data_IF_153414768178
#
_entry.id   IF_153414768178
#
_cell.length_a   1.000
_cell.length_b   1.000
_cell.length_c   1.000
_cell.angle_alpha   90.00
_cell.angle_beta   90.00
_cell.angle_gamma   90.00
#
_symmetry.space_group_name_H-M   'P 1'
#
loop_
_entity.id
_entity.type
_entity.pdbx_description
1 polymer ?
#
# COMPACT_ATOMS: atom_id res chain seq x y z
N UNK A 1 -15.00 7.19 -39.33
CA UNK A 1 -15.54 8.25 -38.76
C UNK A 1 -16.15 7.75 -37.23
N UNK A 2 -15.04 7.79 -36.27
CA UNK A 2 -15.49 7.26 -35.30
C UNK A 2 -15.53 8.31 -34.22
N UNK A 3 -16.69 9.05 -34.38
CA UNK A 3 -17.03 10.33 -33.38
C UNK A 3 -17.21 9.31 -31.99
N UNK A 4 -15.95 9.78 -31.16
CA UNK A 4 -15.56 9.43 -29.65
C UNK A 4 -16.80 9.58 -29.08
N UNK A 5 -17.73 8.68 -28.56
CA UNK A 5 -19.40 9.55 -27.76
C UNK A 5 -18.71 9.97 -26.56
N UNK A 6 -18.50 11.49 -26.39
CA UNK A 6 -18.90 12.08 -25.25
C UNK A 6 -19.43 11.59 -23.97
N UNK A 7 -20.31 10.74 -24.12
CA UNK A 7 -20.61 10.34 -23.12
C UNK A 7 -19.66 9.20 -22.51
N UNK A 8 -18.75 8.29 -23.41
CA UNK A 8 -18.03 7.65 -22.46
C UNK A 8 -16.66 7.85 -21.95
N UNK A 9 -16.54 9.72 -21.62
CA UNK A 9 -15.46 9.88 -20.91
C UNK A 9 -15.83 10.46 -19.54
N UNK A 10 -16.92 10.85 -19.39
CA UNK A 10 -17.30 11.62 -17.96
C UNK A 10 -16.87 10.69 -16.49
N UNK A 11 -16.41 9.49 -16.97
CA UNK A 11 -16.11 8.46 -15.47
C UNK A 11 -14.77 9.02 -15.00
N UNK A 12 -13.86 9.60 -15.73
CA UNK A 12 -12.57 9.57 -15.41
C UNK A 12 -12.25 11.05 -14.68
N UNK A 13 -12.81 12.35 -14.60
CA UNK A 13 -12.95 13.24 -14.12
C UNK A 13 -13.18 12.86 -12.33
N UNK A 14 -14.32 11.45 -12.43
CA UNK A 14 -15.41 11.80 -11.21
C UNK A 14 -14.19 10.45 -10.28
N UNK A 15 -13.26 9.59 -11.18
CA UNK A 15 -12.26 9.67 -10.03
C UNK A 15 -11.40 10.11 -9.40
N UNK A 16 -10.90 11.26 -10.28
CA UNK A 16 -9.77 12.20 -9.97
C UNK A 16 -10.40 13.00 -9.08
N UNK A 17 -11.41 13.97 -8.92
CA UNK A 17 -12.53 14.49 -8.05
C UNK A 17 -12.61 13.84 -6.87
N UNK A 18 -12.69 12.68 -7.00
CA UNK A 18 -13.25 11.53 -5.56
C UNK A 18 -11.77 11.50 -5.07
N UNK A 19 -10.65 11.11 -5.82
CA UNK A 19 -9.13 11.12 -4.88
C UNK A 19 -8.93 12.65 -4.34
N UNK A 20 -8.97 14.19 -4.63
CA UNK A 20 -8.97 15.04 -4.29
C UNK A 20 -9.82 15.24 -3.23
N UNK A 21 -11.43 14.74 -3.32
CA UNK A 21 -12.28 14.59 -2.04
C UNK A 21 -12.10 14.25 -1.14
N UNK A 22 -11.50 12.94 -1.29
CA UNK A 22 -11.57 12.13 0.05
C UNK A 22 -10.18 12.69 0.57
N UNK A 23 -8.96 13.40 0.23
CA UNK A 23 -7.91 13.62 0.83
C UNK A 23 -7.73 15.22 1.68
N UNK A 24 -8.04 15.88 0.18
CA UNK A 24 -7.97 17.56 0.35
C UNK A 24 -9.46 18.07 1.18
N UNK A 25 -10.51 17.59 1.19
CA UNK A 25 -11.42 17.54 1.33
C UNK A 25 -11.94 16.96 2.64
N UNK A 26 -11.22 15.80 3.34
CA UNK A 26 -11.13 14.74 4.79
C UNK A 26 -11.33 16.07 5.81
N UNK A 27 -12.45 16.05 6.33
CA UNK A 27 -13.04 16.98 7.38
C UNK A 27 -11.75 16.71 8.59
N UNK A 28 -11.15 17.91 9.00
CA UNK A 28 -10.10 17.94 10.02
C UNK A 28 -10.50 17.32 10.97
N UNK A 29 -11.74 17.57 11.53
CA UNK A 29 -12.29 16.63 12.91
C UNK A 29 -12.49 15.33 12.52
N UNK A 30 -11.98 14.51 11.47
CA UNK A 30 -12.33 12.87 11.64
C UNK A 30 -11.03 12.68 11.71
N UNK A 31 -11.24 11.26 12.31
CA UNK A 31 -10.08 10.19 13.11
C UNK A 31 -9.27 10.16 12.14
N UNK A 32 -9.54 10.15 11.07
CA UNK A 32 -8.45 9.52 9.70
C UNK A 32 -7.41 10.60 9.08
N UNK A 33 -7.89 12.57 9.60
CA UNK A 33 -6.79 13.08 9.32
C UNK A 33 -5.76 13.14 10.45
N UNK A 34 -5.68 13.00 11.83
CA UNK A 34 -4.83 12.81 12.40
C UNK A 34 -3.60 11.75 12.25
N UNK A 35 -4.61 10.51 12.00
CA UNK A 35 -3.81 9.32 11.74
C UNK A 35 -2.97 9.40 10.65
N UNK A 36 -3.55 9.96 9.53
CA UNK A 36 -2.60 10.21 8.49
C UNK A 36 -1.28 11.34 8.53
N UNK A 37 -2.05 12.09 9.09
CA UNK A 37 -1.22 13.54 9.62
C UNK A 37 0.35 12.73 10.53
N UNK A 38 -0.39 12.04 11.65
CA UNK A 38 1.08 10.72 12.22
C UNK A 38 1.62 10.37 11.93
N UNK A 39 1.28 8.96 11.08
CA UNK A 39 2.40 8.20 9.76
C UNK A 39 2.89 8.71 9.14
N UNK A 40 2.26 9.54 8.46
CA UNK A 40 2.89 10.14 6.93
C UNK A 40 4.28 11.73 7.27
N UNK A 41 3.29 12.67 7.91
CA UNK A 41 3.95 13.85 7.82
C UNK A 41 4.46 13.92 9.11
N UNK A 42 3.70 13.59 10.45
CA UNK A 42 5.04 13.61 11.92
C UNK A 42 6.11 12.72 12.03
N UNK A 43 6.01 11.78 11.15
CA UNK A 43 6.90 10.64 11.46
C UNK A 43 8.20 10.96 10.81
N UNK A 44 7.96 11.33 9.43
CA UNK A 44 8.99 12.16 8.53
C UNK A 44 9.87 13.51 8.75
N UNK A 45 8.91 14.55 9.24
CA UNK A 45 9.58 15.69 9.76
C UNK A 45 10.45 15.36 11.31
N UNK A 46 9.80 14.13 12.06
CA UNK A 46 10.95 13.91 13.13
C UNK A 46 11.99 13.15 12.68
N UNK A 47 11.86 12.41 10.91
CA UNK A 47 13.07 11.62 10.95
C UNK A 47 14.14 12.74 10.41
N UNK A 48 13.71 13.87 9.86
CA UNK A 48 14.11 15.08 9.14
C UNK A 48 15.17 15.76 10.22
N UNK A 49 14.72 15.91 11.14
CA UNK A 49 14.51 16.45 12.46
C UNK A 49 16.29 15.52 13.41
N UNK A 50 15.38 14.55 13.16
CA UNK A 50 16.59 13.48 13.70
C UNK A 50 17.87 13.12 12.99
N UNK A 51 18.34 13.44 11.97
CA UNK A 51 19.47 13.68 11.31
C UNK A 51 20.59 12.97 12.19
N UNK A 52 21.65 12.30 11.47
CA UNK A 52 22.54 11.95 12.13
C UNK A 52 24.13 13.31 11.40
N UNK A 53 25.01 12.92 11.67
CA UNK A 53 25.98 13.92 11.28
C UNK A 53 26.37 13.44 10.09
N UNK A 54 27.22 14.18 9.11
CA UNK A 54 27.78 13.32 7.66
C UNK A 54 28.77 12.31 8.29
N UNK A 55 30.00 12.45 9.26
CA UNK A 55 30.96 11.77 9.58
C UNK A 55 30.47 10.29 10.32
N UNK A 56 29.32 10.62 10.91
CA UNK A 56 28.59 9.48 11.34
C UNK A 56 27.64 8.76 10.22
N UNK A 57 27.27 8.93 9.36
CA UNK A 57 26.88 8.52 8.32
C UNK A 57 27.96 7.36 7.35
N UNK A 58 29.56 8.35 7.29
CA UNK A 58 30.55 8.08 6.47
C UNK A 58 30.74 6.71 7.05
N UNK A 59 31.19 7.05 8.85
CA UNK A 59 31.36 5.84 9.23
C UNK A 59 30.40 4.64 9.69
N UNK A 60 29.50 4.65 9.90
CA UNK A 60 28.22 3.67 9.11
C UNK A 60 28.12 3.08 8.02
N UNK A 61 28.58 3.55 7.07
CA UNK A 61 28.85 3.14 5.65
C UNK A 61 29.92 2.18 5.37
N UNK A 62 30.68 2.66 6.33
CA UNK A 62 32.42 1.99 6.19
C UNK A 62 32.63 0.95 6.82
N UNK A 63 31.73 1.33 8.01
CA UNK A 63 31.68 -0.17 9.11
C UNK A 63 31.00 -1.41 8.29
N UNK A 64 30.11 -1.42 7.78
CA UNK A 64 29.23 -2.13 6.61
C UNK A 64 30.30 -2.54 5.61
N UNK A 65 30.58 -1.87 4.82
CA UNK A 65 31.49 -2.12 3.33
C UNK A 65 32.57 -2.91 3.91
N UNK A 66 33.34 -2.90 5.27
CA UNK A 66 34.21 -3.62 5.82
C UNK A 66 33.69 -5.01 6.23
N UNK A 67 32.25 -5.43 6.95
CA UNK A 67 31.48 -6.58 7.24
C UNK A 67 31.21 -6.70 6.15
N UNK A 68 31.34 -6.91 4.59
CA UNK A 68 30.18 -7.47 3.76
C UNK A 68 31.68 -8.10 2.77
N UNK A 69 33.01 -7.12 3.07
CA UNK A 69 34.37 -7.66 2.44
C UNK A 69 35.11 -8.68 3.25
N UNK A 70 34.66 -8.42 4.67
CA UNK A 70 34.94 -9.52 5.57
C UNK A 70 34.18 -10.92 5.22
N UNK A 71 32.64 -10.70 5.21
CA UNK A 71 32.24 -12.07 4.97
C UNK A 71 31.92 -12.64 3.40
N UNK A 72 32.29 -12.10 2.59
CA UNK A 72 32.80 -12.58 1.18
C UNK A 72 33.84 -13.27 0.99
N UNK A 73 35.12 -12.49 1.93
CA UNK A 73 36.48 -13.07 1.88
C UNK A 73 36.68 -14.74 2.44
N UNK A 74 35.57 -14.92 4.28
CA UNK A 74 35.00 -16.33 4.57
C UNK A 74 34.65 -16.88 3.66
N UNK A 75 33.88 -16.58 2.79
CA UNK A 75 32.40 -17.86 2.25
C UNK A 75 33.56 -17.71 0.61
N UNK A 76 34.16 -17.11 0.04
CA UNK A 76 35.25 -17.32 -1.09
C UNK A 76 36.65 -17.88 -0.93
N UNK A 77 37.15 -18.39 0.38
CA UNK A 77 38.22 -18.85 0.63
C UNK A 77 38.60 -20.26 0.40
N UNK A 78 37.75 -21.00 -0.16
CA UNK A 78 38.24 -22.29 -0.67
C UNK A 78 37.88 -22.41 -2.84
N UNK A 79 37.83 -21.21 -3.19
CA UNK A 79 37.51 -21.47 -4.43
C UNK A 79 38.82 -21.23 -5.42
N UNK A 80 39.95 -21.74 -4.99
CA UNK A 80 41.37 -22.19 -5.58
C UNK A 80 41.93 -22.16 -7.02
N UNK A 81 41.03 -22.67 -8.00
CA UNK A 81 41.23 -23.31 -9.04
C UNK A 81 40.64 -21.96 -10.40
N UNK A 82 40.54 -20.96 -9.87
CA UNK A 82 39.47 -19.85 -11.25
C UNK A 82 40.71 -19.32 -11.76
N UNK A 83 40.50 -19.03 -13.19
CA UNK A 83 41.98 -18.03 -14.02
C UNK A 83 41.69 -16.80 -13.38
N UNK A 84 42.83 -15.93 -13.77
CA UNK A 84 42.65 -14.74 -13.28
C UNK A 84 42.20 -13.48 -14.20
N UNK A 85 41.81 -14.04 -15.19
CA UNK A 85 40.61 -13.04 -15.88
C UNK A 85 39.16 -13.49 -14.99
N UNK A 86 38.33 -14.63 -14.84
CA UNK A 86 37.56 -14.92 -13.97
C UNK A 86 37.28 -14.37 -12.71
N UNK A 87 38.64 -14.58 -12.06
CA UNK A 87 38.71 -13.76 -10.52
C UNK A 87 38.33 -12.56 -10.55
N UNK A 88 39.32 -11.61 -11.65
CA UNK A 88 38.49 -10.07 -12.02
C UNK A 88 37.40 -9.73 -11.97
N UNK A 89 37.14 -10.35 -13.11
CA UNK A 89 35.16 -10.22 -12.78
C UNK A 89 34.78 -10.64 -12.27
N UNK A 90 34.82 -11.15 -11.48
CA UNK A 90 34.36 -11.65 -10.08
C UNK A 90 33.75 -10.72 -9.28
N UNK A 91 35.62 -9.88 -9.02
CA UNK A 91 35.33 -9.27 -7.97
C UNK A 91 34.93 -7.90 -8.62
N UNK A 92 35.43 -7.41 -9.75
CA UNK A 92 34.55 -6.35 -10.39
C UNK A 92 32.49 -6.36 -10.31
N UNK A 93 32.14 -7.70 -10.83
CA UNK A 93 31.12 -8.00 -10.34
C UNK A 93 30.92 -7.95 -8.65
N UNK A 94 30.83 -8.44 -7.87
CA UNK A 94 30.90 -8.27 -6.76
C UNK A 94 31.09 -6.80 -5.84
N UNK A 95 32.15 -6.18 -6.58
CA UNK A 95 32.07 -4.37 -5.63
C UNK A 95 30.91 -3.70 -6.28
N UNK A 96 30.54 -4.31 -7.66
CA UNK A 96 29.03 -3.82 -8.12
C UNK A 96 27.72 -3.84 -7.07
N UNK A 97 28.05 -5.05 -7.04
CA UNK A 97 26.71 -5.75 -6.70
C UNK A 97 26.93 -5.24 -5.48
N UNK A 98 27.97 -5.02 -4.51
CA UNK A 98 27.88 -4.57 -3.19
C UNK A 98 27.73 -3.07 -2.69
N UNK A 99 27.96 -2.33 -3.58
CA UNK A 99 27.91 -1.50 -3.87
C UNK A 99 25.96 -0.72 -4.54
N UNK A 100 25.84 -1.66 -5.05
CA UNK A 100 24.24 -1.32 -5.11
C UNK A 100 23.50 -2.09 -4.10
N UNK A 101 24.05 -3.25 -3.07
CA UNK A 101 23.41 -3.70 -2.00
C UNK A 101 23.31 -2.85 -0.60
N UNK A 102 24.78 -2.09 -0.28
CA UNK A 102 25.09 -0.69 0.16
C UNK A 102 24.26 -0.12 0.17
N UNK A 103 23.53 0.58 -1.18
CA UNK A 103 22.81 1.72 -1.59
C UNK A 103 21.59 1.27 -0.99
N UNK A 104 20.94 0.01 -1.49
CA UNK A 104 19.94 -0.24 -1.15
C UNK A 104 19.45 -0.47 0.46
N UNK A 105 20.60 -0.86 0.96
CA UNK A 105 20.83 -1.17 2.45
C UNK A 105 20.63 0.39 3.25
N UNK A 106 21.52 1.10 2.79
CA UNK A 106 21.54 2.33 3.25
C UNK A 106 20.32 3.03 3.65
N UNK A 107 19.71 2.98 2.06
CA UNK A 107 18.32 3.28 1.90
C UNK A 107 16.89 2.59 3.08
N UNK A 108 17.52 1.12 3.39
CA UNK A 108 16.13 0.43 4.11
C UNK A 108 16.67 0.60 5.35
N UNK A 109 18.19 0.75 5.85
CA UNK A 109 18.44 0.47 7.00
C UNK A 109 18.24 2.47 7.55
N UNK A 110 18.05 3.10 6.64
CA UNK A 110 18.00 5.06 7.06
C UNK A 110 19.20 5.19 7.56
N UNK A 111 20.17 5.59 6.94
CA UNK A 111 21.58 5.26 7.92
C UNK A 111 22.11 6.81 8.12
N UNK A 112 21.33 7.72 7.26
CA UNK A 112 21.43 9.33 7.85
C UNK A 112 20.39 9.30 8.86
N UNK A 113 19.71 8.97 9.56
CA UNK A 113 19.15 8.76 10.77
C UNK A 113 19.73 8.41 12.27
N UNK A 114 20.03 8.99 12.83
CA UNK A 114 19.96 8.86 14.31
C UNK A 114 18.84 7.91 15.55
N UNK A 115 18.75 6.45 15.05
CA UNK A 115 17.88 5.76 15.48
C UNK A 115 17.74 5.99 17.24
N UNK A 116 18.65 6.76 17.81
CA UNK A 116 18.71 6.96 19.56
C UNK A 116 17.87 8.23 19.80
N UNK A 117 18.32 9.19 18.90
CA UNK A 117 17.05 10.06 18.95
C UNK A 117 15.88 10.10 18.50
N UNK A 118 15.72 9.43 17.47
CA UNK A 118 14.53 9.39 16.60
C UNK A 118 13.50 8.29 17.11
N UNK A 119 13.97 7.12 18.39
CA UNK A 119 13.57 6.38 19.25
C UNK A 119 12.95 7.19 20.60
N UNK A 120 13.82 8.44 21.03
CA UNK A 120 12.88 8.87 21.87
C UNK A 120 12.32 10.17 21.60
N UNK A 121 11.89 10.22 20.50
CA UNK A 121 10.66 10.93 19.84
C UNK A 121 9.63 10.30 19.06
N UNK A 122 9.08 9.38 19.53
CA UNK A 122 7.54 8.73 19.64
C UNK A 122 6.69 9.03 18.84
N UNK A 123 5.65 8.59 17.60
CA UNK A 123 4.54 9.22 17.55
C UNK A 123 3.28 9.34 18.59
N UNK A 124 2.60 10.52 17.77
CA UNK A 124 1.73 11.25 19.02
C UNK A 124 0.62 10.27 19.55
N UNK A 125 -0.20 9.96 18.02
CA UNK A 125 -1.27 8.92 18.36
C UNK A 125 -0.60 7.27 18.47
N UNK A 126 0.43 6.61 18.37
CA UNK A 126 0.73 5.52 18.21
C UNK A 126 1.95 5.31 19.20
N UNK A 127 2.48 6.38 20.13
CA UNK A 127 3.56 6.30 20.96
C UNK A 127 4.48 4.96 21.21
N UNK A 128 3.84 3.60 21.22
CA UNK A 128 4.00 2.40 21.42
C UNK A 128 4.64 1.47 19.87
N UNK A 129 4.94 2.27 18.77
CA UNK A 129 5.03 1.45 18.14
C UNK A 129 5.89 1.52 17.68
N UNK A 130 7.19 0.23 17.22
CA UNK A 130 8.55 -0.13 17.36
C UNK A 130 9.56 1.14 16.43
N UNK A 131 10.51 1.24 16.76
CA UNK A 131 11.17 2.06 15.45
C UNK A 131 11.34 1.25 14.33
N UNK A 132 11.02 -0.05 14.60
CA UNK A 132 11.17 -1.05 12.83
C UNK A 132 9.99 -0.84 11.96
N UNK A 133 8.88 -0.61 12.64
CA UNK A 133 7.55 -0.20 12.10
C UNK A 133 7.70 1.35 11.65
N UNK A 134 8.29 2.31 12.37
CA UNK A 134 8.35 3.51 11.53
C UNK A 134 9.47 3.81 10.60
N UNK A 135 10.48 3.08 10.94
CA UNK A 135 11.28 3.00 9.42
C UNK A 135 10.92 2.44 8.52
N UNK A 136 10.12 1.50 8.30
CA UNK A 136 9.67 0.39 7.32
C UNK A 136 8.54 1.64 6.97
N UNK A 137 7.43 2.70 7.33
CA UNK A 137 6.69 3.32 7.06
C UNK A 137 7.48 4.35 6.13
N UNK A 138 8.10 5.05 6.81
CA UNK A 138 9.22 6.28 6.44
C UNK A 138 10.05 5.49 4.49
N UNK A 139 10.69 4.41 4.62
CA UNK A 139 10.45 3.53 3.73
C UNK A 139 9.23 3.46 2.69
N UNK A 140 8.11 3.23 3.17
CA UNK A 140 7.22 3.32 2.41
C UNK A 140 7.21 4.20 1.14
N UNK A 141 6.88 5.40 2.71
CA UNK A 141 6.70 6.91 2.18
C UNK A 141 7.83 7.20 1.15
N UNK A 142 8.94 7.06 1.09
CA UNK A 142 10.01 7.43 0.17
C UNK A 142 10.07 6.10 -0.95
N UNK A 143 9.30 5.26 -1.07
CA UNK A 143 9.53 4.63 -2.30
C UNK A 143 8.32 4.84 -3.50
N UNK A 144 7.07 5.30 -2.41
CA UNK A 144 5.85 5.47 -3.24
C UNK A 144 5.85 6.66 -3.88
N UNK A 145 7.28 8.02 -2.88
CA UNK A 145 7.52 9.47 -3.64
C UNK A 145 7.89 9.02 -4.68
N UNK A 146 9.41 8.22 -4.92
CA UNK A 146 9.76 7.81 -5.99
C UNK A 146 9.20 7.45 -6.99
N UNK A 147 8.33 6.07 -6.90
CA UNK A 147 7.22 5.66 -7.61
C UNK A 147 6.53 6.98 -8.46
N UNK A 148 5.75 7.67 -7.60
CA UNK A 148 5.01 9.01 -7.88
C UNK A 148 5.78 9.85 -8.65
N UNK A 149 6.90 10.05 -8.45
CA UNK A 149 8.13 10.79 -9.43
C UNK A 149 8.06 10.20 -11.15
N UNK A 150 8.73 9.12 -10.76
CA UNK A 150 8.80 8.09 -11.82
C UNK A 150 7.87 8.23 -13.04
N UNK A 151 6.55 8.04 -12.15
CA UNK A 151 5.18 7.82 -12.64
C UNK A 151 4.83 8.99 -13.34
N UNK A 152 4.93 10.17 -12.93
CA UNK A 152 4.69 11.14 -13.57
C UNK A 152 5.76 11.47 -14.97
N UNK A 153 7.09 11.51 -14.38
CA UNK A 153 8.48 11.68 -15.63
C UNK A 153 7.63 10.66 -17.04
N UNK A 154 7.23 9.61 -16.52
CA UNK A 154 6.66 8.36 -17.83
C UNK A 154 5.44 9.14 -18.69
N UNK A 155 4.56 9.57 -17.86
CA UNK A 155 3.67 10.26 -18.19
C UNK A 155 3.66 11.25 -18.98
N UNK A 156 4.81 12.65 -18.59
CA UNK A 156 5.00 13.96 -19.10
C UNK A 156 5.63 13.64 -20.28
N UNK A 157 6.43 12.51 -20.48
CA UNK A 157 7.33 11.91 -21.91
C UNK A 157 6.29 10.78 -22.43
N UNK A 158 5.84 10.16 -21.93
CA UNK A 158 4.96 9.17 -22.98
C UNK A 158 3.64 9.97 -23.86
N UNK A 159 3.14 10.90 -22.68
CA UNK A 159 1.71 11.46 -23.22
C UNK A 159 1.94 12.02 -24.78
N UNK A 160 3.12 13.37 -24.97
CA UNK A 160 3.52 13.83 -25.93
C UNK A 160 3.98 13.08 -27.22
N UNK A 161 4.66 11.97 -27.10
CA UNK A 161 4.74 10.71 -27.64
C UNK A 161 3.57 10.30 -28.50
N UNK A 162 2.84 9.71 -27.72
CA UNK A 162 1.36 9.04 -28.08
C UNK A 162 0.69 9.39 -28.44
N UNK A 163 0.31 11.17 -28.48
CA UNK A 163 0.01 11.99 -29.04
C UNK A 163 0.23 12.62 -29.95
N UNK A 164 1.81 13.00 -30.53
CA UNK A 164 2.35 12.96 -31.70
C UNK A 164 2.03 11.62 -32.82
N UNK A 165 1.98 10.42 -32.34
CA UNK A 165 2.03 9.15 -33.36
C UNK A 165 0.32 9.44 -33.77
N UNK A 166 -0.50 9.41 -32.54
CA UNK A 166 -1.67 9.81 -32.98
C UNK A 166 -2.49 10.40 -34.00
N UNK A 167 -1.75 11.72 -33.63
CA UNK A 167 -2.06 13.20 -34.09
C UNK A 167 -1.80 13.32 -35.88
N UNK A 168 -0.60 12.45 -36.39
CA UNK A 168 0.30 12.25 -37.54
C UNK A 168 -1.32 11.06 -38.37
N UNK A 169 -1.49 10.34 -37.51
CA UNK A 169 -3.02 9.68 -38.43
C UNK A 169 -4.54 10.59 -38.60
N UNK A 170 -4.51 11.02 -37.44
CA UNK A 170 -5.56 11.59 -36.98
C UNK A 170 -6.22 13.25 -38.54
N UNK A 171 -4.73 13.77 -37.96
CA UNK A 171 -4.26 15.01 -38.91
C UNK A 171 -4.31 14.63 -40.82
N UNK A 172 -4.44 13.48 -40.89
CA UNK A 172 -4.51 13.16 -42.44
C UNK A 172 -5.38 12.80 -42.58
N UNK A 173 -6.45 13.00 -42.19
CA UNK A 173 -7.93 12.72 -42.29
C UNK A 173 -8.45 14.40 -43.10
N UNK A 174 -8.87 14.36 -44.62
CA UNK A 174 -8.87 15.52 -44.86
C UNK A 174 -9.76 16.37 -44.44
N UNK A 175 -11.10 16.00 -43.43
CA UNK A 175 -11.88 16.80 -43.00
C UNK A 175 -11.41 17.43 -41.65
N UNK A 176 -9.94 17.09 -41.03
CA UNK A 176 -9.58 17.54 -40.08
C UNK A 176 -8.57 18.74 -41.04
N UNK A 177 -7.55 18.22 -41.80
CA UNK A 177 -6.99 18.57 -42.75
C UNK A 177 -6.89 20.14 -43.14
N UNK A 178 -8.53 20.32 -43.50
CA UNK A 178 -9.32 21.06 -44.17
C UNK A 178 -10.24 22.32 -43.46
N UNK A 179 -10.12 21.67 -42.03
CA UNK A 179 -11.01 22.51 -41.52
C UNK A 179 -10.02 23.07 -40.23
N UNK A 180 -9.77 24.00 -39.86
CA UNK A 180 -9.04 24.83 -38.74
C UNK A 180 -9.80 25.07 -37.03
N UNK A 181 -11.13 24.68 -37.19
CA UNK A 181 -12.17 24.92 -35.73
C UNK A 181 -11.83 23.50 -36.13
N UNK A 182 -12.28 22.37 -36.73
CA UNK A 182 -11.81 20.91 -36.48
C UNK A 182 -9.98 20.49 -35.52
N UNK A 183 -9.35 21.15 -36.07
CA UNK A 183 -7.98 20.42 -35.86
C UNK A 183 -8.34 21.69 -34.47
N UNK A 184 -8.61 23.19 -34.34
CA UNK A 184 -8.66 23.52 -33.03
C UNK A 184 -8.76 23.01 -31.67
N UNK A 185 -10.35 22.42 -32.26
CA UNK A 185 -11.16 21.63 -31.07
C UNK A 185 -10.56 20.18 -30.72
N UNK A 186 -9.76 19.24 -31.96
CA UNK A 186 -8.99 18.09 -31.13
C UNK A 186 -7.65 18.38 -30.29
N UNK A 187 -7.47 19.50 -31.02
CA UNK A 187 -6.02 19.66 -29.95
C UNK A 187 -6.66 20.26 -28.54
N UNK A 188 -7.50 20.99 -28.13
CA UNK A 188 -8.07 21.50 -26.72
C UNK A 188 -8.83 20.24 -26.08
N UNK A 189 -9.28 19.29 -27.17
CA UNK A 189 -9.77 18.01 -26.47
C UNK A 189 -8.11 16.97 -26.16
N UNK A 190 -7.38 16.89 -26.88
CA UNK A 190 -6.02 16.31 -26.82
C UNK A 190 -5.77 16.58 -25.34
N UNK A 191 -5.85 18.02 -24.95
CA UNK A 191 -4.83 18.68 -24.10
C UNK A 191 -5.40 18.82 -22.64
N UNK A 192 -7.42 18.39 -22.72
CA UNK A 192 -8.07 18.78 -21.76
C UNK A 192 -7.99 16.94 -21.22
N UNK A 193 -7.72 15.85 -22.41
CA UNK A 193 -7.89 14.25 -22.22
C UNK A 193 -6.90 14.09 -21.20
N UNK A 194 -5.68 14.89 -21.50
CA UNK A 194 -4.47 14.69 -20.61
C UNK A 194 -4.02 15.15 -19.35
N UNK A 195 -4.74 16.14 -18.75
CA UNK A 195 -4.84 16.82 -17.78
C UNK A 195 -5.90 16.29 -16.96
N UNK A 196 -6.81 15.71 -17.81
CA UNK A 196 -7.93 14.66 -16.58
C UNK A 196 -7.42 13.39 -16.52
N UNK A 197 -6.24 12.64 -17.74
CA UNK A 197 -5.58 11.40 -17.25
C UNK A 197 -4.58 11.50 -15.97
N UNK A 198 -3.88 13.08 -16.11
CA UNK A 198 -2.86 13.05 -14.95
C UNK A 198 -3.74 13.67 -13.70
N UNK A 199 -4.66 14.06 -13.70
CA UNK A 199 -5.85 14.10 -12.06
C UNK A 199 -5.93 12.92 -11.45
N UNK A 200 -6.50 11.94 -12.67
CA UNK A 200 -7.06 10.70 -12.37
C UNK A 200 -5.87 9.72 -11.75
N UNK A 201 -5.18 9.83 -12.46
CA UNK A 201 -3.60 8.96 -11.89
C UNK A 201 -3.01 9.51 -10.78
N UNK A 202 -2.97 10.87 -10.34
CA UNK A 202 -2.46 11.96 -9.52
C UNK A 202 -3.65 11.52 -8.00
N UNK A 203 -5.25 11.43 -8.67
CA UNK A 203 -5.83 10.77 -6.96
C UNK A 203 -5.79 9.31 -7.26
N UNK A 204 -5.38 8.49 -7.72
CA UNK A 204 -4.99 7.30 -7.70
C UNK A 204 -4.09 6.68 -6.74
N UNK A 205 -2.85 7.39 -7.16
CA UNK A 205 -1.52 7.34 -6.73
C UNK A 205 -1.49 7.98 -5.09
N UNK A 206 -2.09 9.16 -5.21
CA UNK A 206 -2.70 9.49 -3.56
C UNK A 206 -3.52 8.66 -3.06
N UNK A 207 -4.40 7.92 -3.38
CA UNK A 207 -5.05 7.11 -2.63
C UNK A 207 -4.61 5.71 -2.48
N UNK A 208 -3.80 5.53 -2.79
CA UNK A 208 -2.93 4.43 -3.31
C UNK A 208 -1.58 4.45 -1.94
N UNK A 209 -0.83 5.81 -2.06
CA UNK A 209 0.08 5.69 -1.11
C UNK A 209 -0.62 6.39 0.54
N UNK A 210 -1.51 6.80 0.57
CA UNK A 210 -2.27 7.59 1.97
C UNK A 210 -2.66 6.39 2.50
N UNK A 211 -3.27 5.33 1.76
CA UNK A 211 -3.74 3.99 1.83
C UNK A 211 -2.68 3.31 2.80
N UNK A 212 -1.73 2.75 2.02
CA UNK A 212 -0.71 2.14 1.98
C UNK A 212 0.13 2.18 3.58
N UNK A 213 0.40 3.59 3.89
CA UNK A 213 1.23 3.79 5.14
C UNK A 213 0.66 3.28 6.12
N UNK A 214 -0.90 3.93 6.72
CA UNK A 214 -1.25 3.31 7.99
C UNK A 214 -1.26 1.91 7.61
N UNK A 215 -1.92 1.20 6.72
CA UNK A 215 -2.10 -0.02 6.47
C UNK A 215 -0.86 -0.81 6.70
N UNK A 216 0.54 -0.45 6.59
CA UNK A 216 1.97 -1.02 6.68
C UNK A 216 2.13 -0.71 8.53
N UNK A 217 1.49 0.14 8.80
CA UNK A 217 1.67 0.39 10.61
C UNK A 217 0.41 -0.47 11.08
N UNK A 218 -0.15 -0.74 10.37
CA UNK A 218 -1.50 -1.76 11.07
C UNK A 218 -1.18 -2.96 11.00
N UNK A 219 -0.60 -3.28 10.10
CA UNK A 219 0.00 -4.68 9.62
C UNK A 219 1.04 -5.52 10.47
N UNK A 220 2.29 -4.07 10.55
CA UNK A 220 3.44 -4.73 11.01
C UNK A 220 3.29 -4.55 12.67
N UNK A 221 2.49 -3.55 13.15
CA UNK A 221 1.69 -3.88 15.03
C UNK A 221 1.05 -4.92 14.73
N UNK A 222 0.14 -5.48 14.24
CA UNK A 222 -0.77 -6.54 14.45
C UNK A 222 -0.34 -7.94 14.43
N UNK A 223 1.14 -7.84 13.34
CA UNK A 223 1.74 -9.02 13.45
C UNK A 223 2.68 -9.11 14.31
N UNK A 224 3.32 -8.09 15.08
CA UNK A 224 3.80 -8.13 16.53
C UNK A 224 3.14 -8.81 17.90
N UNK A 225 1.50 -8.19 17.61
CA UNK A 225 0.92 -8.78 18.61
C UNK A 225 0.08 -10.08 18.23
N UNK A 226 0.24 -10.26 17.45
CA UNK A 226 0.07 -11.84 16.96
C UNK A 226 1.35 -12.83 17.58
N UNK A 227 1.80 -12.11 17.23
CA UNK A 227 3.24 -13.36 17.95
C UNK A 227 3.95 -13.13 19.18
N UNK A 228 3.47 -11.92 19.71
CA UNK A 228 3.89 -11.72 21.36
C UNK A 228 2.70 -12.84 21.95
N UNK A 229 1.47 -13.09 21.73
CA UNK A 229 0.64 -13.69 22.18
C UNK A 229 0.49 -15.04 21.78
N UNK A 230 0.71 -15.41 20.40
CA UNK A 230 1.36 -16.86 20.40
C UNK A 230 2.93 -17.25 21.24
N UNK A 231 3.70 -16.34 21.12
CA UNK A 231 4.60 -16.51 22.62
C UNK A 231 4.10 -16.56 24.05
N UNK A 232 3.21 -16.39 24.08
CA UNK A 232 2.69 -16.54 25.45
C UNK A 232 1.78 -17.49 25.89
N UNK A 233 1.28 -18.12 24.43
CA UNK A 233 0.12 -19.08 24.32
C UNK A 233 1.50 -20.34 24.02
N UNK A 234 2.46 -20.53 23.43
CA UNK A 234 3.28 -21.48 23.96
C UNK A 234 4.31 -21.57 25.54
N UNK A 235 4.20 -20.82 26.17
CA UNK A 235 4.99 -20.36 27.11
C UNK A 235 4.84 -21.66 27.87
N UNK A 236 4.82 -21.85 29.36
CA UNK A 236 4.60 -22.76 30.25
C UNK A 236 3.14 -22.64 30.72
N UNK A 237 2.81 -23.70 31.44
CA UNK A 237 0.97 -23.79 31.75
C UNK A 237 0.70 -22.83 32.47
N UNK A 238 1.64 -22.12 33.42
CA UNK A 238 1.07 -20.82 34.03
C UNK A 238 1.48 -19.65 33.57
N UNK A 239 0.94 -18.61 33.49
CA UNK A 239 1.16 -17.07 33.11
C UNK A 239 1.55 -16.25 34.37
N UNK A 240 2.42 -16.14 34.24
CA UNK A 240 3.52 -15.76 35.11
C UNK A 240 2.86 -13.93 34.73
N UNK A 241 3.44 -13.14 36.24
CA UNK A 241 2.83 -11.50 35.98
C UNK A 241 3.47 -10.64 34.69
N UNK A 242 4.93 -10.73 34.53
CA UNK A 242 4.94 -10.46 33.36
C UNK A 242 4.55 -10.42 32.07
N UNK A 243 3.91 -11.75 32.34
CA UNK A 243 3.63 -11.67 30.35
C UNK A 243 2.05 -11.19 30.62
N UNK A 244 0.90 -11.36 32.25
CA UNK A 244 0.06 -10.76 32.50
C UNK A 244 0.01 -9.08 32.03
N UNK A 245 1.35 -8.90 32.18
CA UNK A 245 0.80 -7.31 31.76
C UNK A 245 1.52 -7.16 30.12
N UNK A 246 1.83 -8.26 29.74
CA UNK A 246 2.22 -8.60 28.15
C UNK A 246 0.88 -8.16 27.47
N UNK A 247 0.06 -9.00 28.49
CA UNK A 247 -1.27 -9.81 27.55
C UNK A 247 -2.68 -8.39 27.86
N UNK A 248 -2.40 -8.22 29.31
CA UNK A 248 -2.82 -6.51 29.15
C UNK A 248 -2.71 -5.40 28.19
N UNK A 249 -1.79 -5.45 27.68
CA UNK A 249 -0.71 -4.37 27.12
C UNK A 249 -1.36 -4.66 25.47
N UNK A 250 -1.06 -6.02 24.92
CA UNK A 250 -1.67 -6.46 23.93
C UNK A 250 -2.69 -6.06 23.86
N UNK A 251 -4.09 -6.67 24.78
CA UNK A 251 -5.04 -6.47 24.34
C UNK A 251 -5.82 -5.19 24.48
N UNK A 252 -4.83 -4.26 25.39
CA UNK A 252 -5.58 -2.54 24.90
C UNK A 252 -4.72 -1.98 23.51
N UNK A 253 -3.59 -2.52 22.77
CA UNK A 253 -3.43 -1.68 22.09
C UNK A 253 -3.98 -2.50 20.61
N UNK A 254 -4.65 -3.68 20.62
CA UNK A 254 -5.27 -4.25 19.53
C UNK A 254 -6.93 -3.83 19.38
N UNK A 255 -7.39 -3.33 20.47
CA UNK A 255 -8.87 -2.45 20.35
C UNK A 255 -8.29 -1.32 19.99
N UNK A 256 -7.41 -0.47 20.65
CA UNK A 256 -7.11 0.86 19.97
C UNK A 256 -6.71 0.88 18.55
N UNK A 257 -6.14 -0.31 17.82
CA UNK A 257 -5.54 -0.48 16.72
C UNK A 257 -7.36 -0.54 16.13
N UNK A 258 -7.77 -1.49 16.42
CA UNK A 258 -9.47 -1.90 15.72
C UNK A 258 -10.21 -0.48 15.93
N UNK A 259 -10.58 -0.06 16.41
CA UNK A 259 -10.98 1.75 16.77
C UNK A 259 -10.61 2.15 15.60
N UNK A 260 -9.06 2.61 15.43
CA UNK A 260 -9.09 3.36 14.02
C UNK A 260 -8.98 2.89 12.91
N UNK A 261 -8.62 1.56 12.88
CA UNK A 261 -9.54 0.87 11.60
C UNK A 261 -10.85 0.99 10.71
N UNK A 262 -11.93 0.86 12.09
CA UNK A 262 -13.31 1.18 12.03
C UNK A 262 -13.77 3.07 11.63
N UNK A 263 -13.30 3.28 12.54
CA UNK A 263 -13.40 4.64 12.50
C UNK A 263 -12.91 5.33 11.04
N UNK A 264 -11.74 5.30 11.10
CA UNK A 264 -11.12 5.66 9.52
C UNK A 264 -11.73 5.23 8.49
N UNK A 265 -12.31 4.11 8.82
CA UNK A 265 -13.13 3.27 7.66
C UNK A 265 -14.66 4.12 7.49
N UNK A 266 -15.17 4.21 8.44
CA UNK A 266 -16.28 4.99 8.02
C UNK A 266 -16.02 6.54 7.65
N UNK A 267 -15.34 7.47 8.35
CA UNK A 267 -14.96 8.57 7.80
C UNK A 267 -14.57 8.49 6.33
N UNK A 268 -13.94 8.06 6.12
CA UNK A 268 -13.39 8.25 4.45
C UNK A 268 -13.27 6.77 3.67
N UNK A 269 -12.36 5.63 4.05
CA UNK A 269 -11.84 4.54 3.10
C UNK A 269 -12.78 3.94 3.00
N UNK A 270 -13.99 3.98 3.73
CA UNK A 270 -14.98 2.89 2.82
C UNK A 270 -15.64 3.40 1.89
N UNK A 271 -16.05 4.86 1.61
CA UNK A 271 -16.91 5.53 0.36
C UNK A 271 -15.27 6.00 -0.42
N UNK A 272 -14.34 5.85 -0.23
CA UNK A 272 -13.31 5.91 -1.32
C UNK A 272 -13.15 4.78 -1.93
N UNK A 273 -13.04 3.67 -1.06
CA UNK A 273 -13.07 2.33 -1.56
C UNK A 273 -14.09 1.77 -2.71
N UNK A 274 -15.79 2.12 -1.96
CA UNK A 274 -16.66 2.14 -3.06
C UNK A 274 -16.44 2.31 -4.08
N UNK A 275 -16.43 4.03 -4.07
CA UNK A 275 -16.23 4.56 -5.60
C UNK A 275 -15.23 4.21 -6.18
N UNK A 276 -13.89 3.72 -5.84
CA UNK A 276 -13.27 3.42 -6.66
C UNK A 276 -13.33 1.71 -6.94
N UNK A 277 -13.83 1.05 -6.64
CA UNK A 277 -14.53 -0.24 -7.24
C UNK A 277 -15.56 -0.25 -8.26
N UNK A 278 -16.71 1.14 -8.19
CA UNK A 278 -17.66 1.04 -8.93
C UNK A 278 -17.37 1.77 -10.05
N UNK A 279 -16.14 2.62 -10.15
CA UNK A 279 -15.51 3.07 -11.49
C UNK A 279 -14.23 2.24 -11.83
N UNK A 280 -13.54 1.73 -10.92
CA UNK A 280 -12.66 1.20 -11.64
C UNK A 280 -12.70 -0.92 -12.57
N UNK A 281 -13.98 -1.04 -12.10
CA UNK A 281 -14.31 -2.45 -12.23
C UNK A 281 -15.06 -2.28 -13.88
N UNK A 282 -15.51 -0.99 -14.27
CA UNK A 282 -16.25 -0.71 -15.63
C UNK A 282 -15.38 -0.48 -16.77
N UNK A 283 -14.35 0.75 -16.11
CA UNK A 283 -13.22 1.15 -16.51
C UNK A 283 -12.57 0.00 -17.27
N UNK A 284 -11.87 -0.57 -16.58
CA UNK A 284 -10.89 -2.31 -16.82
C UNK A 284 -11.36 -2.76 -17.64
N UNK A 285 -12.94 -3.07 -17.78
CA UNK A 285 -13.31 -3.82 -18.44
C UNK A 285 -13.71 -3.29 -19.80
N UNK A 286 -14.21 -2.24 -20.05
CA UNK A 286 -13.99 -1.04 -21.30
C UNK A 286 -12.67 -1.13 -21.83
N UNK A 287 -11.26 -1.16 -21.19
CA UNK A 287 -10.37 -1.29 -22.12
C UNK A 287 -10.07 -2.74 -22.42
N UNK A 288 -10.07 -3.40 -21.83
CA UNK A 288 -10.15 -4.99 -22.37
C UNK A 288 -11.07 -5.17 -23.74
N UNK A 289 -12.42 -4.77 -23.66
CA UNK A 289 -12.94 -4.81 -24.57
C UNK A 289 -12.21 -4.45 -26.15
N UNK A 290 -12.11 -2.99 -25.90
CA UNK A 290 -11.53 -2.47 -27.13
C UNK A 290 -10.39 -2.64 -27.58
N UNK A 291 -9.45 -2.96 -26.29
CA UNK A 291 -8.22 -4.12 -26.88
C UNK A 291 -8.72 -5.22 -27.75
N UNK A 292 -9.50 -5.82 -27.64
CA UNK A 292 -10.21 -7.59 -27.93
C UNK A 292 -11.02 -7.16 -29.34
N UNK A 293 -11.85 -6.09 -29.51
CA UNK A 293 -12.98 -6.19 -31.01
C UNK A 293 -12.36 -4.75 -31.31
N UNK A 294 -11.73 -4.12 -31.11
CA UNK A 294 -11.40 -3.12 -31.75
C UNK A 294 -10.55 -3.04 -32.63
N UNK A 295 -10.20 -2.64 -33.90
CA UNK A 295 -8.81 -2.64 -34.70
C UNK A 295 -8.04 -1.57 -34.27
N UNK A 296 -7.37 -1.63 -33.22
CA UNK A 296 -6.26 -0.67 -32.60
C UNK A 296 -5.17 -0.79 -33.53
N UNK A 297 -4.21 0.08 -33.65
CA UNK A 297 -2.77 0.15 -34.36
C UNK A 297 -1.91 -0.18 -33.18
N UNK A 298 -0.38 -1.01 -33.55
CA UNK A 298 -0.23 -1.94 -32.59
C UNK A 298 0.43 -1.49 -31.42
N UNK A 299 0.80 0.57 -31.82
CA UNK A 299 1.06 0.81 -30.63
C UNK A 299 0.09 0.86 -29.29
N UNK A 300 -1.06 1.71 -30.60
CA UNK A 300 -2.08 2.07 -29.07
C UNK A 300 -2.61 0.90 -28.67
N UNK A 301 -2.47 -0.64 -29.16
CA UNK A 301 -2.76 -1.48 -28.40
C UNK A 301 -1.79 -1.69 -27.12
N UNK A 302 -0.57 -1.92 -27.14
CA UNK A 302 0.55 -1.64 -26.61
C UNK A 302 0.01 -0.68 -25.26
N UNK A 303 -0.29 0.53 -25.87
CA UNK A 303 -0.37 1.32 -25.01
C UNK A 303 -1.75 1.23 -23.60
N UNK A 304 -2.42 0.66 -24.44
CA UNK A 304 -4.19 0.24 -23.93
C UNK A 304 -3.67 -0.89 -22.48
N UNK A 305 -3.05 -1.62 -23.59
CA UNK A 305 -2.68 -3.13 -22.28
C UNK A 305 -1.76 -2.40 -21.23
N UNK A 306 -0.69 -1.48 -21.20
CA UNK A 306 -0.10 -0.53 -20.54
C UNK A 306 -0.78 0.04 -19.08
N UNK A 307 -1.68 0.84 -19.67
CA UNK A 307 -2.83 1.44 -18.98
C UNK A 307 -3.36 0.45 -18.35
N UNK A 308 -3.82 -0.70 -18.89
CA UNK A 308 -4.90 -2.12 -18.21
C UNK A 308 -3.82 -2.26 -16.99
N UNK A 309 -2.48 -2.78 -16.95
CA UNK A 309 -1.81 -3.60 -16.25
C UNK A 309 -1.67 -2.29 -15.11
N UNK A 310 -1.33 -1.13 -15.02
CA UNK A 310 -1.03 -0.39 -14.37
C UNK A 310 -2.25 0.01 -13.92
N UNK A 311 -3.60 0.00 -14.16
CA UNK A 311 -4.37 0.86 -13.38
C UNK A 311 -5.33 -1.25 -12.56
N UNK A 312 -5.12 -1.62 -13.11
CA UNK A 312 -5.14 -3.35 -12.53
C UNK A 312 -4.11 -3.31 -11.46
N UNK A 313 -3.32 -3.39 -11.32
CA UNK A 313 -2.17 -3.46 -10.38
C UNK A 313 -2.35 -2.41 -9.65
N UNK A 314 -2.60 -1.21 -9.21
CA UNK A 314 -2.65 -0.03 -7.90
C UNK A 314 -3.90 -0.32 -7.63
N UNK A 315 -4.51 -0.95 -8.53
CA UNK A 315 -6.05 -1.27 -7.82
C UNK A 315 -5.99 -2.19 -6.91
N UNK A 316 -5.69 -3.30 -7.23
CA UNK A 316 -5.76 -4.56 -6.88
C UNK A 316 -4.85 -4.93 -5.43
N UNK A 317 -3.34 -3.93 -5.20
CA UNK A 317 -2.55 -3.84 -4.13
C UNK A 317 -2.98 -3.42 -3.23
N UNK A 318 -3.60 -2.45 -2.92
CA UNK A 318 -4.24 -1.47 -1.63
C UNK A 318 -5.61 -3.04 -1.28
N UNK A 319 -6.14 -3.17 -2.16
CA UNK A 319 -7.28 -4.22 -1.54
C UNK A 319 -6.69 -5.64 -0.97
N UNK A 320 -5.76 -6.20 -1.49
CA UNK A 320 -5.02 -7.43 -1.34
C UNK A 320 -4.76 -6.75 0.09
N UNK A 321 -3.83 -5.84 0.24
CA UNK A 321 -3.00 -5.61 1.50
C UNK A 321 -4.30 -5.24 2.75
N UNK A 322 -5.41 -4.33 2.47
CA UNK A 322 -6.23 -4.14 3.65
C UNK A 322 -7.43 -5.79 3.54
N UNK A 323 -6.95 -6.60 2.63
CA UNK A 323 -7.75 -7.73 3.26
C UNK A 323 -7.09 -8.74 4.16
N UNK A 324 -5.80 -8.69 4.17
CA UNK A 324 -4.35 -8.80 4.89
C UNK A 324 -4.33 -8.22 6.52
N UNK A 325 -4.80 -7.04 6.09
CA UNK A 325 -4.85 -6.35 7.64
C UNK A 325 -6.05 -6.74 8.11
N UNK A 326 -7.24 -7.11 7.82
CA UNK A 326 -8.15 -8.14 8.33
C UNK A 326 -7.99 -9.19 8.82
N UNK A 327 -7.25 -10.24 8.44
CA UNK A 327 -6.72 -11.73 8.76
C UNK A 327 -5.72 -11.18 9.78
N UNK A 328 -5.25 -10.34 9.55
CA UNK A 328 -4.43 -10.14 11.05
C UNK A 328 -5.37 -9.79 12.25
N UNK A 329 -5.84 -8.76 12.17
CA UNK A 329 -6.60 -8.37 13.24
C UNK A 329 -7.30 -9.43 14.11
N UNK A 330 -8.13 -10.80 12.79
CA UNK A 330 -8.64 -11.58 12.84
C UNK A 330 -7.75 -12.93 13.73
N UNK A 331 -6.44 -12.94 13.80
CA UNK A 331 -5.95 -14.31 13.83
C UNK A 331 -5.43 -14.71 15.22
N UNK A 332 -5.95 -13.21 16.22
CA UNK A 332 -5.89 -13.11 17.27
C UNK A 332 -6.58 -14.08 18.29
N UNK A 333 -7.78 -14.38 17.67
CA UNK A 333 -8.88 -15.59 18.12
C UNK A 333 -8.66 -16.76 17.83
N UNK A 334 -7.61 -17.37 17.40
CA UNK A 334 -6.58 -18.56 17.68
C UNK A 334 -6.13 -18.70 18.83
N UNK A 335 -5.44 -17.67 19.70
CA UNK A 335 -4.58 -17.75 20.48
C UNK A 335 -5.74 -17.52 21.85
N UNK A 336 -6.81 -16.76 21.66
CA UNK A 336 -7.71 -16.74 23.30
C UNK A 336 -8.03 -17.44 23.95
N UNK A 337 -8.47 -18.80 23.43
CA UNK A 337 -9.04 -19.91 24.06
C UNK A 337 -8.35 -20.62 25.12
N UNK A 338 -6.92 -20.56 24.40
CA UNK A 338 -5.83 -21.24 25.28
C UNK A 338 -5.57 -20.66 26.25
N UNK A 339 -5.43 -19.21 25.69
CA UNK A 339 -4.74 -18.33 27.22
C UNK A 339 -6.07 -18.05 28.15
N UNK A 340 -7.26 -18.18 27.67
CA UNK A 340 -8.60 -17.88 28.65
C UNK A 340 -8.11 -19.26 29.88
N UNK A 341 -7.67 -20.52 29.26
CA UNK A 341 -7.83 -21.84 29.70
C UNK A 341 -6.36 -21.47 31.04
N UNK A 342 -5.75 -21.02 30.75
CA UNK A 342 -4.20 -20.95 31.40
C UNK A 342 -4.92 -19.81 32.47
N UNK A 343 -5.60 -18.74 31.94
CA UNK A 343 -5.69 -17.77 33.44
C UNK A 343 -6.72 -18.22 34.16
N UNK A 344 -7.47 -19.28 33.83
CA UNK A 344 -8.27 -19.59 34.91
C UNK A 344 -7.36 -20.96 35.29
N UNK A 345 -6.36 -21.44 35.59
CA UNK A 345 -5.67 -22.44 36.00
C UNK A 345 -5.04 -21.48 37.53
N UNK A 346 -4.48 -20.31 37.14
CA UNK A 346 -4.05 -19.56 38.14
C UNK A 346 -4.69 -18.77 39.46
N UNK A 347 -5.38 -19.13 40.06
CA UNK A 347 -5.99 -19.07 41.15
C UNK A 347 -5.30 -18.64 42.15
N UNK A 348 -4.87 -18.17 42.72
CA UNK A 348 -3.80 -17.52 44.08
C UNK A 348 -4.24 -15.78 44.30
N UNK A 349 -4.83 -15.78 45.16
CA UNK A 349 -4.96 -14.45 45.79
C UNK A 349 -5.11 -13.38 45.07
N UNK A 350 -4.60 -12.21 44.95
CA UNK A 350 -4.89 -10.67 44.57
C UNK A 350 -4.65 -10.79 42.89
N UNK A 351 -4.30 -12.27 42.65
CA UNK A 351 -3.72 -12.36 41.20
C UNK A 351 -5.32 -12.84 40.81
N UNK A 352 -5.83 -13.79 41.46
CA UNK A 352 -7.42 -13.93 41.01
C UNK A 352 -8.38 -12.88 40.33
N UNK A 353 -8.26 -11.90 41.21
CA UNK A 353 -9.01 -10.54 40.31
C UNK A 353 -8.79 -10.21 38.97
N UNK A 354 -7.13 -10.28 39.20
CA UNK A 354 -6.57 -9.47 37.51
C UNK A 354 -6.78 -10.47 36.46
N UNK A 355 -6.70 -11.62 36.81
CA UNK A 355 -7.16 -12.67 35.93
C UNK A 355 -8.18 -13.11 35.43
N UNK A 356 -9.55 -12.76 36.32
CA UNK A 356 -10.79 -12.92 36.12
C UNK A 356 -10.96 -11.48 35.29
N UNK A 357 -10.85 -10.40 35.38
CA UNK A 357 -10.91 -9.12 34.43
C UNK A 357 -10.66 -9.12 33.31
N UNK A 358 -9.22 -9.92 33.21
CA UNK A 358 -8.93 -9.85 31.50
C UNK A 358 -9.50 -11.28 30.56
N UNK A 359 -9.65 -12.12 31.81
CA UNK A 359 -10.76 -13.20 30.80
C UNK A 359 -11.80 -12.79 30.57
N UNK A 360 -12.67 -11.79 31.01
CA UNK A 360 -13.93 -11.21 30.56
C UNK A 360 -13.83 -10.45 29.31
N UNK A 361 -12.80 -9.84 29.62
CA UNK A 361 -12.41 -8.73 28.94
C UNK A 361 -11.84 -9.41 26.97
N UNK A 362 -11.08 -10.51 27.23
CA UNK A 362 -11.06 -11.20 26.20
C UNK A 362 -11.65 -12.20 25.77
N UNK A 363 -13.04 -12.64 26.55
CA UNK A 363 -13.86 -13.01 26.04
C UNK A 363 -15.09 -12.48 25.29
N UNK A 364 -15.59 -10.88 25.68
CA UNK A 364 -16.08 -10.16 24.69
C UNK A 364 -15.04 -9.82 23.35
N UNK A 365 -14.10 -9.72 23.53
CA UNK A 365 -13.22 -9.77 22.07
C UNK A 365 -13.26 -11.16 21.35
N UNK A 366 -13.10 -12.31 22.09
CA UNK A 366 -13.37 -13.56 21.58
C UNK A 366 -14.77 -13.04 20.78
N UNK A 367 -15.88 -12.80 21.16
CA UNK A 367 -17.17 -12.96 20.84
C UNK A 367 -17.37 -11.65 19.83
N UNK A 368 -16.60 -10.82 19.73
CA UNK A 368 -17.21 -9.87 19.04
C UNK A 368 -16.11 -10.21 17.29
N UNK A 369 -15.06 -11.09 17.48
CA UNK A 369 -14.21 -11.85 16.39
C UNK A 369 -14.58 -13.03 16.23
N UNK A 370 -15.25 -13.25 16.18
CA UNK A 370 -16.64 -14.62 15.88
C UNK A 370 -17.67 -14.33 15.47
N UNK A 371 -18.28 -13.69 16.33
CA UNK A 371 -19.99 -13.95 16.44
C UNK A 371 -19.97 -11.84 15.58
N UNK A 372 -19.75 -11.08 16.12
CA UNK A 372 -19.77 -9.53 15.66
C UNK A 372 -19.76 -9.45 14.80
N UNK A 373 -19.73 -8.30 14.17
CA UNK A 373 -19.58 -7.26 12.59
C UNK A 373 -17.85 -8.03 12.39
N UNK A 374 -17.79 -8.05 11.49
CA UNK A 374 -16.50 -8.33 10.81
C UNK A 374 -15.27 -7.29 10.98
N UNK A 375 -14.37 -6.63 11.83
CA UNK A 375 -13.29 -5.65 12.04
C UNK A 375 -12.54 -5.62 10.93
N UNK A 376 -13.48 -4.63 10.20
CA UNK A 376 -12.61 -4.99 8.67
C UNK A 376 -13.07 -3.26 7.81
N UNK A 377 -11.90 -2.98 6.88
CA UNK A 377 -12.30 -2.15 5.88
C UNK A 377 -13.78 -2.35 5.01
N UNK A 378 -14.39 -1.90 4.51
CA UNK A 378 -15.36 -1.89 3.69
C UNK A 378 -15.31 -1.25 2.09
N UNK A 379 -16.55 -1.56 1.55
CA UNK A 379 -16.51 -1.32 -0.08
C UNK A 379 -17.98 -0.72 0.33
N UNK A 380 -17.84 0.63 1.01
CA UNK A 380 -19.44 1.51 1.77
C UNK A 380 -20.44 0.02 1.76
N UNK A 381 -21.49 0.30 1.27
CA UNK A 381 -22.38 -1.16 1.64
C UNK A 381 -22.67 -2.41 0.49
N UNK A 382 -21.28 -2.39 -0.07
CA UNK A 382 -21.22 -3.26 -0.61
C UNK A 382 -20.70 -4.52 -0.04
N UNK A 383 -19.78 -4.29 1.22
CA UNK A 383 -19.24 -5.51 2.14
C UNK A 383 -17.93 -4.93 2.82
N UNK A 384 -17.45 -6.25 3.14
CA UNK A 384 -16.37 -6.44 4.10
C UNK A 384 -15.15 -6.39 3.01
N UNK A 385 -13.75 -5.44 3.30
CA UNK A 385 -12.59 -6.35 2.33
C UNK A 385 -12.31 -6.87 2.65
N UNK A 386 -12.02 -8.52 2.42
CA UNK A 386 -12.01 -9.68 3.11
C UNK A 386 -11.33 -10.21 1.68
N UNK A 387 -10.98 -11.35 1.71
CA UNK A 387 -10.32 -12.40 0.65
C UNK A 387 -11.50 -12.54 -0.35
N UNK A 388 -12.14 -13.39 1.08
CA UNK A 388 -13.76 -13.44 0.05
C UNK A 388 -14.15 -12.43 -0.64
N UNK A 389 -14.85 -11.40 0.04
CA UNK A 389 -14.98 -9.78 -0.73
C UNK A 389 -14.39 -9.52 -1.80
N UNK A 390 -12.84 -9.68 -1.67
CA UNK A 390 -12.11 -9.51 -3.04
C UNK A 390 -12.44 -11.00 -4.12
N UNK A 391 -12.89 -11.83 -3.89
CA UNK A 391 -13.02 -12.70 -4.71
C UNK A 391 -14.94 -12.89 -5.57
N UNK A 392 -15.52 -12.04 -4.59
CA UNK A 392 -17.27 -12.07 -5.27
C UNK A 392 -16.59 -10.45 -5.81
N UNK A 393 -15.92 -9.42 -5.60
CA UNK A 393 -15.74 -8.45 -6.66
C UNK A 393 -14.77 -8.88 -7.59
N UNK A 394 -14.36 -9.62 -7.57
CA UNK A 394 -13.95 -10.46 -9.27
C UNK A 394 -14.82 -10.79 -9.99
N UNK A 395 -15.85 -11.67 -9.57
CA UNK A 395 -16.77 -12.15 -9.78
C UNK A 395 -17.87 -11.33 -10.61
N UNK A 396 -18.04 -10.25 -9.79
CA UNK A 396 -18.73 -9.14 -10.73
C UNK A 396 -17.91 -8.41 -11.87
N UNK A 397 -16.56 -8.51 -11.48
CA UNK A 397 -15.61 -7.93 -12.50
C UNK A 397 -16.43 -8.51 -13.86
N UNK A 398 -15.63 -10.25 -13.87
CA UNK A 398 -16.32 -10.97 -15.10
C UNK A 398 -17.92 -10.79 -15.25
N UNK A 399 -19.00 -10.67 -14.83
CA UNK A 399 -19.99 -10.30 -15.09
C UNK A 399 -20.15 -9.04 -15.55
N UNK A 400 -19.69 -8.24 -15.55
CA UNK A 400 -19.53 -6.92 -16.06
C UNK A 400 -18.93 -6.76 -17.42
N UNK A 401 -17.74 -7.60 -17.33
CA UNK A 401 -17.14 -7.81 -18.55
C UNK A 401 -17.76 -8.24 -20.16
N UNK A 402 -18.33 -9.60 -19.31
CA UNK A 402 -19.53 -10.26 -20.25
C UNK A 402 -20.51 -9.42 -20.64
N UNK A 403 -21.21 -8.56 -19.78
CA UNK A 403 -22.18 -7.46 -19.85
C UNK A 403 -22.01 -6.56 -21.29
N UNK A 404 -20.55 -5.84 -21.10
CA UNK A 404 -19.86 -4.98 -21.96
C UNK A 404 -19.65 -5.93 -23.26
N UNK A 405 -19.02 -6.91 -23.14
CA UNK A 405 -18.58 -7.48 -24.10
C UNK A 405 -19.91 -7.86 -24.73
N UNK A 406 -20.98 -8.00 -24.45
CA UNK A 406 -22.34 -8.64 -25.15
C UNK A 406 -23.31 -6.96 -25.77
N UNK A 407 -22.33 -5.90 -25.16
CA UNK A 407 -22.79 -4.97 -26.13
C UNK A 407 -22.00 -5.10 -27.62
N UNK A 408 -20.86 -5.07 -27.17
CA UNK A 408 -19.64 -5.37 -28.46
C UNK A 408 -20.19 -6.20 -29.53
N UNK A 409 -20.40 -7.32 -29.27
CA UNK A 409 -21.05 -8.50 -30.39
C UNK A 409 -22.21 -8.00 -30.79
N UNK A 410 -22.84 -7.12 -30.68
CA UNK A 410 -24.20 -6.95 -30.96
C UNK A 410 -24.27 -5.37 -31.77
N UNK A 411 -23.38 -4.89 -31.79
CA UNK A 411 -22.98 -3.48 -32.71
C UNK A 411 -22.15 -4.57 -33.34
#
# INVERSE_FOLDING_TARGET
MMYLDSERFPLYPLLGLLGIRTFYFANIDTLTFPLLYDCIVYNTDQYHNNQDTEENIRKKYQTRLIRYRKRFRLNHRHDHHHSVLTKWLKNYLFEKLLAIRLWIQSWLEMDRMDHRKFQQNPMKLFPLVTLRTRIRMLLTTFIMDHINFLLHLCLFIGYPIGWLIISMEVFSYDIVRTSFIMTFALIIESITLFIMILILMQGALLLSSTAAIPYQMSLDTLTNYNETLNKINRSRIMIDRKQLQKLWFVYRQHIQMTYYIIYADKDVWSHALYYYSLFSIPMNAMIICEILFEYLPSLTRILFIAIAIVHAATGSIPFLMLANVTVNVHAIKKSIPSIQLKLSMNQSGKQRQQNLRLKIKLDDLYERLTMGKKLSYTFGSLGDVTFRGLFEALLVYVGVFFMITGFYLKL
#
